data_IF_284185501433
#
_entry.id   IF_284185501433
#
_cell.length_a   1.000
_cell.length_b   1.000
_cell.length_c   1.000
_cell.angle_alpha   90.00
_cell.angle_beta   90.00
_cell.angle_gamma   90.00
#
_symmetry.space_group_name_H-M   'P 1'
#
loop_
_entity.id
_entity.type
_entity.pdbx_description
1 polymer ?
#
# COMPACT_ATOMS: atom_id res chain seq x y z
N UNK A 1 54.26 6.89 36.27
CA UNK A 1 52.91 6.77 36.86
C UNK A 1 52.07 6.16 36.53
N UNK A 2 52.16 4.12 36.30
CA UNK A 2 51.47 3.45 36.02
C UNK A 2 50.18 3.77 36.75
N UNK A 3 49.14 3.83 36.28
CA UNK A 3 47.44 4.06 37.78
C UNK A 3 46.83 2.97 36.83
N UNK A 4 47.32 1.39 37.13
CA UNK A 4 46.84 0.10 36.90
C UNK A 4 45.08 0.05 37.79
N UNK A 5 44.09 0.09 37.05
CA UNK A 5 42.90 0.26 37.64
C UNK A 5 42.91 -1.64 38.08
N UNK A 6 42.86 -1.94 39.61
CA UNK A 6 42.36 -2.99 39.80
C UNK A 6 40.81 -3.16 39.57
N UNK A 7 40.62 -3.69 38.43
CA UNK A 7 38.95 -4.06 38.62
C UNK A 7 38.76 -5.23 39.47
N UNK A 8 37.86 -4.78 40.58
CA UNK A 8 37.07 -5.74 41.40
C UNK A 8 36.34 -6.19 41.06
N UNK A 9 36.23 -8.03 41.14
CA UNK A 9 35.49 -8.86 40.97
C UNK A 9 34.40 -8.77 42.17
N UNK A 10 33.07 -8.45 41.63
CA UNK A 10 31.82 -8.40 42.58
C UNK A 10 30.97 -9.69 41.35
N UNK A 11 31.06 -10.70 41.76
CA UNK A 11 30.45 -11.68 41.46
C UNK A 11 28.94 -11.39 41.13
N UNK A 12 28.52 -10.54 42.15
CA UNK A 12 26.69 -10.31 41.98
C UNK A 12 26.71 -9.33 40.85
N UNK A 13 27.25 -8.54 40.37
CA UNK A 13 27.18 -7.65 39.50
C UNK A 13 27.42 -7.77 38.26
N UNK A 14 28.68 -8.77 38.08
CA UNK A 14 28.83 -9.31 36.67
C UNK A 14 27.56 -10.39 36.42
N UNK A 15 27.16 -11.50 37.70
CA UNK A 15 25.57 -12.00 36.77
C UNK A 15 24.64 -11.16 36.25
N UNK A 16 24.12 -10.35 37.26
CA UNK A 16 23.56 -8.69 36.77
C UNK A 16 23.76 -8.65 35.12
N UNK A 17 24.89 -8.42 34.91
CA UNK A 17 25.74 -8.05 33.34
C UNK A 17 25.46 -8.99 32.84
N UNK A 18 25.78 -10.40 33.01
CA UNK A 18 25.36 -11.12 32.17
C UNK A 18 23.85 -11.60 31.67
N UNK A 19 22.96 -11.44 32.65
CA UNK A 19 21.49 -11.37 32.34
C UNK A 19 21.18 -10.30 31.72
N UNK A 20 21.41 -9.33 31.90
CA UNK A 20 21.20 -7.78 30.88
C UNK A 20 21.89 -8.15 29.50
N UNK A 21 23.05 -8.32 29.48
CA UNK A 21 23.30 -8.26 28.23
C UNK A 21 23.04 -9.34 27.15
N UNK A 22 22.32 -11.09 27.92
CA UNK A 22 21.87 -11.84 27.35
C UNK A 22 20.05 -11.55 26.67
N UNK A 23 19.78 -10.93 27.49
CA UNK A 23 18.21 -10.40 27.59
C UNK A 23 18.59 -9.82 26.39
N UNK A 24 19.39 -8.60 25.93
CA UNK A 24 19.92 -7.59 25.12
C UNK A 24 20.03 -8.27 23.83
N UNK A 25 20.72 -9.52 23.80
CA UNK A 25 21.23 -10.43 22.52
C UNK A 25 20.09 -10.64 22.24
N UNK A 26 19.13 -11.29 22.90
CA UNK A 26 17.77 -12.03 22.58
C UNK A 26 16.69 -10.34 22.10
N UNK A 27 16.84 -9.56 22.49
CA UNK A 27 16.15 -8.53 22.38
C UNK A 27 16.65 -8.22 20.17
N UNK A 28 17.74 -8.15 20.45
CA UNK A 28 18.36 -7.74 18.81
C UNK A 28 18.51 -9.07 18.09
N UNK A 29 18.57 -10.28 18.41
CA UNK A 29 18.52 -11.60 17.67
C UNK A 29 16.77 -11.80 17.16
N UNK A 30 15.48 -11.27 17.96
CA UNK A 30 14.57 -11.42 17.66
C UNK A 30 14.54 -10.34 16.28
N UNK A 31 15.39 -9.30 16.29
CA UNK A 31 15.11 -8.40 15.01
C UNK A 31 14.69 -7.00 15.64
N UNK A 32 12.91 -7.62 14.57
CA UNK A 32 11.98 -6.53 14.90
C UNK A 32 10.90 -6.77 16.36
N UNK A 33 10.25 -5.89 16.77
CA UNK A 33 9.53 -6.18 17.98
C UNK A 33 8.14 -6.36 17.43
N UNK A 34 7.77 -5.60 16.24
CA UNK A 34 7.04 -5.86 15.45
C UNK A 34 7.07 -6.37 13.99
N UNK A 35 7.06 -7.44 14.25
CA UNK A 35 7.03 -8.58 13.04
C UNK A 35 5.30 -8.50 12.95
N UNK A 36 5.11 -8.49 11.68
CA UNK A 36 4.10 -8.78 11.21
C UNK A 36 3.24 -10.12 11.46
N UNK A 37 2.41 -10.06 12.14
CA UNK A 37 2.28 -11.89 12.74
C UNK A 37 1.48 -12.37 11.45
N UNK A 38 1.70 -13.48 11.57
CA UNK A 38 1.04 -14.62 10.25
C UNK A 38 -0.95 -13.90 9.81
N UNK A 39 -0.02 -12.95 8.75
CA UNK A 39 -1.66 -12.05 8.09
C UNK A 39 -2.43 -13.64 7.50
N UNK A 40 -3.50 -13.02 6.89
CA UNK A 40 -4.23 -13.45 6.06
C UNK A 40 -3.84 -14.26 5.15
N UNK A 41 -3.04 -13.27 4.12
CA UNK A 41 -2.50 -13.97 3.28
C UNK A 41 -1.96 -15.38 3.25
N UNK A 42 -0.85 -14.98 4.52
CA UNK A 42 0.25 -16.61 5.02
C UNK A 42 -1.15 -17.75 5.24
N UNK A 43 -2.27 -17.95 5.45
CA UNK A 43 -3.44 -18.54 5.26
C UNK A 43 -4.06 -19.01 3.67
N UNK A 44 -3.30 -18.31 2.65
CA UNK A 44 -3.32 -18.60 1.47
C UNK A 44 -2.46 -19.98 1.07
N UNK A 45 -2.87 -20.92 1.12
CA UNK A 45 -2.21 -21.88 1.00
C UNK A 45 -1.99 -22.64 -0.73
N UNK A 46 -3.79 -22.55 -1.32
CA UNK A 46 -4.05 -22.74 -2.54
C UNK A 46 -5.03 -22.21 -2.96
N UNK A 47 -5.13 -22.26 -4.52
CA UNK A 47 -6.27 -21.44 -5.43
C UNK A 47 -7.62 -21.52 -5.14
N UNK A 48 -7.79 -22.23 -4.19
CA UNK A 48 -9.32 -22.70 -3.48
C UNK A 48 -9.38 -22.39 -1.95
N UNK A 49 -10.51 -21.59 -2.15
CA UNK A 49 -11.07 -20.48 -1.18
C UNK A 49 -11.37 -21.09 -0.46
N UNK A 50 -12.23 -22.44 -0.61
CA UNK A 50 -12.83 -23.46 0.81
C UNK A 50 -11.41 -23.97 1.43
N UNK A 51 -10.48 -24.05 0.90
CA UNK A 51 -9.60 -24.72 1.35
C UNK A 51 -8.77 -23.64 2.62
N UNK A 52 -8.37 -22.63 1.66
CA UNK A 52 -8.30 -21.16 2.84
C UNK A 52 -8.81 -21.23 3.61
N UNK A 53 -9.85 -20.80 3.53
CA UNK A 53 -10.94 -20.89 4.69
C UNK A 53 -10.78 -22.26 5.66
N UNK A 54 -10.09 -23.23 5.42
CA UNK A 54 -9.64 -23.88 6.59
C UNK A 54 -8.82 -23.85 7.42
N UNK A 55 -7.48 -23.07 6.82
CA UNK A 55 -6.21 -23.07 7.83
C UNK A 55 -6.50 -22.31 8.69
N UNK A 56 -6.71 -21.43 9.40
CA UNK A 56 -7.27 -20.71 10.31
C UNK A 56 -8.06 -21.47 11.70
N UNK A 57 -7.89 -21.47 12.88
CA UNK A 57 -8.04 -21.86 13.73
C UNK A 57 -9.11 -21.00 14.18
N UNK A 58 -10.18 -21.23 14.95
CA UNK A 58 -11.68 -20.34 15.74
C UNK A 58 -10.87 -19.32 16.40
N UNK A 59 -9.65 -19.46 17.19
CA UNK A 59 -9.22 -18.34 17.70
C UNK A 59 -8.59 -17.49 16.93
N UNK A 60 -7.96 -17.55 16.10
CA UNK A 60 -7.58 -16.99 14.98
C UNK A 60 -8.60 -16.16 14.02
N UNK A 61 -9.52 -16.73 13.58
CA UNK A 61 -10.54 -16.62 12.78
C UNK A 61 -11.37 -15.63 13.57
N UNK A 62 -12.07 -15.58 15.22
CA UNK A 62 -12.19 -14.51 16.01
C UNK A 62 -11.67 -13.11 16.09
N UNK A 63 -9.98 -13.22 16.15
CA UNK A 63 -9.37 -12.60 15.98
C UNK A 63 -9.55 -11.57 14.86
N UNK A 64 -9.92 -12.35 13.48
CA UNK A 64 -9.94 -11.69 12.29
C UNK A 64 -10.83 -10.82 12.49
N UNK A 65 -12.18 -11.91 12.47
CA UNK A 65 -13.63 -11.03 12.51
C UNK A 65 -13.69 -9.59 13.75
N UNK A 66 -13.22 -9.49 14.30
CA UNK A 66 -13.19 -8.42 15.62
C UNK A 66 -12.12 -6.98 14.63
N UNK A 67 -11.22 -7.43 14.14
CA UNK A 67 -10.10 -7.00 13.30
C UNK A 67 -10.82 -6.05 12.04
N UNK A 68 -11.68 -7.11 10.99
CA UNK A 68 -12.78 -6.66 10.02
C UNK A 68 -13.55 -5.65 10.68
N UNK A 69 -14.54 -6.08 11.78
CA UNK A 69 -15.49 -5.20 12.20
C UNK A 69 -14.90 -3.80 13.07
N UNK A 70 -13.70 -3.42 12.90
CA UNK A 70 -13.46 -2.16 14.01
C UNK A 70 -12.76 -1.34 12.07
N UNK A 71 -12.27 -2.10 11.21
CA UNK A 71 -11.72 -1.60 10.17
C UNK A 71 -13.31 -1.29 9.05
N UNK A 72 -14.29 -1.96 9.47
CA UNK A 72 -15.07 -1.52 8.32
C UNK A 72 -15.61 -0.29 8.40
N UNK A 73 -15.56 0.01 7.18
CA UNK A 73 -16.26 1.97 6.96
C UNK A 73 -17.58 1.81 7.37
N UNK A 74 -18.08 2.91 7.89
CA UNK A 74 -20.04 2.67 8.04
C UNK A 74 -19.50 4.08 7.27
N UNK A 75 -21.20 4.32 6.37
CA UNK A 75 -21.72 4.94 5.66
C UNK A 75 -22.81 5.54 6.53
N UNK A 76 -23.10 7.06 6.96
CA UNK A 76 -24.41 7.29 7.05
C UNK A 76 -25.34 7.36 5.99
N UNK A 77 -26.82 7.52 6.58
CA UNK A 77 -27.75 7.28 5.28
C UNK A 77 -27.67 9.16 5.26
N UNK A 78 -27.82 9.24 3.83
CA UNK A 78 -27.45 10.24 3.03
C UNK A 78 -28.73 10.95 2.08
N UNK A 79 -29.65 11.91 2.17
CA UNK A 79 -30.98 11.89 1.01
C UNK A 79 -30.52 12.08 -0.14
N UNK A 80 -30.80 11.40 -1.18
CA UNK A 80 -30.78 11.12 -2.97
C UNK A 80 -30.54 13.27 -3.25
N UNK A 81 -31.53 13.68 -2.76
CA UNK A 81 -31.46 15.20 -3.52
C UNK A 81 -30.28 15.43 -3.01
N UNK A 82 -29.81 15.51 -1.92
CA UNK A 82 -28.62 16.34 -0.97
C UNK A 82 -27.21 15.48 -2.35
N UNK A 83 -27.09 14.16 -2.45
CA UNK A 83 -26.46 13.94 -3.11
C UNK A 83 -25.76 14.04 -4.97
N UNK A 84 -27.31 14.48 -5.17
CA UNK A 84 -27.37 15.21 -6.29
C UNK A 84 -26.94 16.67 -6.55
N UNK A 85 -27.18 17.71 -5.35
CA UNK A 85 -26.51 18.68 -5.28
C UNK A 85 -25.46 18.95 -4.92
N UNK A 86 -24.51 18.18 -4.39
CA UNK A 86 -23.28 18.13 -4.28
C UNK A 86 -22.32 17.61 -5.57
N UNK A 87 -22.78 16.67 -6.28
CA UNK A 87 -22.43 15.78 -7.31
C UNK A 87 -23.01 17.30 -8.35
N UNK A 88 -23.66 18.20 -8.40
CA UNK A 88 -23.84 19.53 -9.33
C UNK A 88 -22.49 20.68 -8.70
N UNK A 89 -22.35 21.07 -7.79
CA UNK A 89 -21.72 22.12 -7.13
C UNK A 89 -20.07 21.47 -7.54
N UNK A 90 -19.67 19.98 -7.72
CA UNK A 90 -18.32 19.68 -8.13
C UNK A 90 -18.21 19.34 -8.79
N UNK A 91 -19.07 18.98 -9.62
CA UNK A 91 -18.42 18.25 -11.10
C UNK A 91 -19.53 18.77 -11.84
N UNK A 92 -20.58 19.76 -11.54
CA UNK A 92 -21.32 20.69 -12.58
C UNK A 92 -22.33 19.60 -13.60
N UNK A 93 -22.29 18.27 -13.10
CA UNK A 93 -23.29 17.41 -13.72
C UNK A 93 -24.42 16.63 -12.87
N UNK A 94 -25.02 16.20 -12.77
CA UNK A 94 -26.04 15.48 -12.50
C UNK A 94 -25.79 14.04 -11.82
N UNK A 95 -24.94 13.38 -12.67
CA UNK A 95 -24.39 12.18 -12.28
C UNK A 95 -23.12 12.00 -12.14
N UNK A 96 -22.36 11.53 -11.22
CA UNK A 96 -21.14 11.13 -11.10
C UNK A 96 -20.27 10.21 -12.08
N UNK A 97 -21.57 9.27 -12.78
CA UNK A 97 -20.69 8.39 -13.76
C UNK A 97 -20.90 8.75 -15.11
N UNK A 98 -20.25 9.08 -15.78
CA UNK A 98 -20.65 9.85 -17.42
C UNK A 98 -19.78 8.67 -18.21
N UNK A 99 -20.90 8.77 -18.94
CA UNK A 99 -20.47 7.81 -20.87
C UNK A 99 -19.70 8.62 -21.27
N UNK A 100 -18.82 8.44 -22.58
CA UNK A 100 -18.80 9.05 -23.88
C UNK A 100 -19.91 9.33 -24.98
N UNK A 101 -19.45 10.45 -25.73
CA UNK A 101 -20.41 10.05 -26.89
C UNK A 101 -20.12 8.78 -27.57
N UNK A 102 -20.81 8.49 -28.37
CA UNK A 102 -20.68 7.53 -29.46
C UNK A 102 -19.71 8.02 -30.58
N UNK A 103 -18.80 7.05 -30.63
CA UNK A 103 -17.74 7.90 -31.71
C UNK A 103 -17.25 6.53 -33.14
N UNK A 104 -17.94 6.97 -34.01
CA UNK A 104 -18.53 6.08 -35.09
C UNK A 104 -16.93 5.93 -35.88
N UNK A 105 -16.34 6.80 -35.44
CA UNK A 105 -14.78 6.45 -36.31
C UNK A 105 -14.11 5.28 -35.37
N UNK A 106 -14.06 5.19 -33.94
CA UNK A 106 -13.35 4.61 -33.27
C UNK A 106 -14.33 3.18 -33.11
N UNK A 107 -15.17 2.98 -33.75
CA UNK A 107 -15.93 1.81 -33.86
C UNK A 107 -15.33 1.40 -35.02
N UNK A 108 -14.89 2.03 -35.89
CA UNK A 108 -14.60 0.95 -37.22
C UNK A 108 -12.82 1.13 -37.58
N UNK A 109 -12.60 2.04 -36.39
CA UNK A 109 -10.68 2.09 -36.87
C UNK A 109 -10.27 1.31 -34.79
N UNK A 110 -10.57 0.59 -34.66
CA UNK A 110 -10.14 0.39 -33.18
C UNK A 110 -8.96 0.67 -32.83
N UNK A 111 -8.47 1.29 -32.29
CA UNK A 111 -6.72 1.36 -31.68
C UNK A 111 -6.40 0.45 -30.66
N UNK A 112 -5.31 -0.46 -31.02
CA UNK A 112 -4.93 -1.18 -29.89
C UNK A 112 -4.66 -0.28 -28.60
N UNK A 113 -4.83 -0.45 -27.72
CA UNK A 113 -4.81 -0.16 -26.04
C UNK A 113 -4.09 -0.77 -25.08
N UNK A 114 -2.34 -0.37 -24.80
CA UNK A 114 -1.40 -0.85 -23.90
C UNK A 114 -1.65 -0.11 -22.53
N UNK A 115 -1.48 -0.85 -21.84
CA UNK A 115 -1.48 -0.71 -20.25
C UNK A 115 -0.35 -0.87 -19.74
N UNK A 116 0.36 0.24 -18.99
CA UNK A 116 2.01 -0.25 -18.05
C UNK A 116 1.82 0.40 -17.21
N UNK A 117 1.55 -0.52 -16.46
CA UNK A 117 1.83 -0.08 -14.42
C UNK A 117 3.28 -0.23 -13.96
N UNK A 118 3.61 0.92 -13.89
CA UNK A 118 5.18 0.98 -12.89
C UNK A 118 4.78 0.70 -11.79
N UNK A 119 5.09 -0.79 -11.07
CA UNK A 119 5.37 -0.82 -9.58
C UNK A 119 6.20 -0.06 -8.43
N UNK A 120 5.59 0.71 -7.34
CA UNK A 120 6.49 1.75 -6.60
C UNK A 120 7.02 2.63 -7.09
N UNK A 121 6.30 3.54 -8.55
CA UNK A 121 6.16 4.49 -9.07
C UNK A 121 5.78 5.53 -8.52
N UNK A 122 6.40 6.42 -7.26
CA UNK A 122 5.86 7.87 -6.89
C UNK A 122 5.99 8.50 -7.50
N UNK A 123 5.73 10.00 -7.50
CA UNK A 123 5.70 11.18 -7.98
C UNK A 123 7.12 11.57 -6.94
N UNK A 124 7.82 11.23 -5.93
CA UNK A 124 9.20 11.65 -6.17
C UNK A 124 9.83 11.19 -7.08
N UNK A 125 9.57 10.45 -7.71
CA UNK A 125 10.81 10.26 -9.35
C UNK A 125 11.05 11.04 -10.38
N UNK A 126 9.26 11.80 -9.98
CA UNK A 126 9.38 13.27 -10.90
C UNK A 126 9.98 14.19 -9.93
N UNK A 127 10.07 14.40 -9.13
CA UNK A 127 10.70 15.47 -8.00
C UNK A 127 12.07 15.76 -8.06
N UNK A 128 12.54 14.26 -7.83
CA UNK A 128 14.07 14.31 -7.53
C UNK A 128 14.65 13.78 -8.81
N UNK A 129 13.79 13.51 -10.47
CA UNK A 129 14.55 14.21 -11.30
C UNK A 129 15.77 15.07 -11.97
N UNK A 130 16.91 14.26 -12.10
CA UNK A 130 17.44 15.38 -12.69
C UNK A 130 18.33 14.64 -13.72
N UNK A 131 19.02 15.29 -15.41
CA UNK A 131 19.01 14.37 -16.27
C UNK A 131 20.63 14.48 -16.35
N UNK A 132 21.44 15.64 -15.47
CA UNK A 132 22.47 15.44 -15.53
C UNK A 132 22.93 14.81 -13.69
N UNK A 133 22.38 15.04 -12.80
CA UNK A 133 22.63 14.45 -11.53
C UNK A 133 22.26 13.52 -11.14
N UNK A 134 20.94 13.35 -11.73
CA UNK A 134 20.13 11.70 -11.04
C UNK A 134 18.96 11.63 -11.72
N UNK A 135 19.25 11.45 -12.84
CA UNK A 135 18.57 10.98 -14.07
C UNK A 135 17.63 9.75 -13.46
N UNK A 136 16.14 9.79 -13.01
CA UNK A 136 15.21 8.82 -12.43
C UNK A 136 14.56 8.24 -14.07
N UNK A 137 14.17 9.03 -14.76
CA UNK A 137 13.58 8.86 -15.99
C UNK A 137 14.17 7.94 -16.81
N UNK A 138 15.55 8.24 -16.97
CA UNK A 138 16.07 7.47 -18.37
C UNK A 138 15.23 7.64 -19.35
N UNK A 139 15.06 6.16 -19.96
CA UNK A 139 14.76 6.20 -21.44
C UNK A 139 13.06 6.42 -21.03
N UNK A 140 12.79 6.78 -20.41
CA UNK A 140 10.92 7.08 -20.45
C UNK A 140 11.06 9.15 -20.41
N UNK A 141 11.97 9.61 -20.61
CA UNK A 141 11.94 10.30 -20.54
C UNK A 141 10.89 11.27 -21.80
N UNK A 142 11.71 10.85 -23.01
CA UNK A 142 10.78 11.71 -24.28
C UNK A 142 9.54 10.97 -24.27
N UNK A 143 8.86 10.05 -23.49
CA UNK A 143 7.05 10.23 -23.75
C UNK A 143 6.77 10.77 -22.48
N UNK A 144 7.64 11.88 -21.93
CA UNK A 144 6.81 12.79 -21.19
C UNK A 144 6.79 13.96 -21.71
N UNK A 145 7.06 14.09 -22.84
CA UNK A 145 7.31 15.61 -23.74
C UNK A 145 5.94 15.08 -25.17
N UNK A 146 6.22 13.57 -25.33
CA UNK A 146 5.51 13.14 -26.58
C UNK A 146 3.89 13.00 -26.27
N UNK A 147 3.46 12.68 -24.89
CA UNK A 147 2.26 12.57 -24.66
C UNK A 147 1.46 13.84 -23.51
N UNK A 148 0.35 12.89 -23.13
CA UNK A 148 -0.33 13.71 -22.13
C UNK A 148 0.15 13.15 -20.75
N UNK A 149 0.84 13.91 -19.79
CA UNK A 149 1.72 13.65 -18.45
C UNK A 149 0.53 14.75 -17.67
N UNK A 150 0.08 13.63 -16.81
CA UNK A 150 -0.96 13.95 -15.77
C UNK A 150 0.05 13.93 -14.19
N UNK A 151 0.55 14.90 -13.73
CA UNK A 151 1.27 15.68 -12.66
C UNK A 151 0.29 15.40 -11.14
N UNK A 152 -1.10 15.32 -11.48
CA UNK A 152 -1.92 15.92 -9.89
C UNK A 152 -2.49 14.68 -9.90
N UNK A 153 -2.00 13.46 -9.85
CA UNK A 153 -2.41 12.23 -9.56
C UNK A 153 -2.18 11.31 -8.46
N UNK A 154 -3.71 10.45 -8.02
CA UNK A 154 -3.29 10.20 -6.99
C UNK A 154 -3.82 8.74 -7.01
N UNK A 155 -2.88 7.82 -6.44
CA UNK A 155 -3.70 6.48 -6.37
C UNK A 155 -4.36 6.09 -4.97
N UNK A 156 -5.86 5.92 -5.27
CA UNK A 156 -6.97 5.51 -4.57
C UNK A 156 -5.90 4.33 -3.63
N UNK A 157 -5.32 3.70 -3.64
CA UNK A 157 -4.88 2.70 -2.30
C UNK A 157 -3.51 2.56 -2.30
N UNK A 158 -3.14 2.55 -1.16
CA UNK A 158 -1.31 1.95 -1.17
C UNK A 158 -1.24 0.41 -1.63
N UNK A 159 -0.67 0.01 -2.36
CA UNK A 159 -0.25 -1.77 -2.60
C UNK A 159 -0.85 -1.59 -4.24
N UNK A 160 -0.41 -2.92 -4.47
CA UNK A 160 -0.41 -3.08 -5.81
C UNK A 160 -1.46 -3.83 -6.54
N UNK A 161 -2.12 -4.67 -5.53
CA UNK A 161 -3.20 -5.37 -5.89
C UNK A 161 -5.00 -4.78 -5.33
N UNK A 162 -4.56 -4.11 -4.31
CA UNK A 162 -5.56 -2.71 -4.18
C UNK A 162 -5.94 -1.97 -5.35
N UNK A 163 -4.46 -1.28 -5.67
CA UNK A 163 -4.53 -0.12 -7.15
C UNK A 163 -4.90 -0.81 -8.03
N UNK A 164 -4.19 -1.70 -8.39
CA UNK A 164 -4.95 -2.60 -9.77
C UNK A 164 -6.19 -3.13 -9.98
N UNK A 165 -7.11 -3.57 -8.66
CA UNK A 165 -8.66 -3.63 -8.67
C UNK A 165 -8.78 -2.59 -8.62
N UNK A 166 -8.61 -1.85 -7.96
CA UNK A 166 -9.71 -0.24 -8.01
C UNK A 166 -9.58 -0.04 -9.16
N UNK A 167 -8.45 0.37 -10.11
CA UNK A 167 -8.35 0.93 -11.18
C UNK A 167 -9.19 0.25 -12.14
N UNK A 168 -9.33 -1.19 -12.00
CA UNK A 168 -10.15 -1.74 -13.47
C UNK A 168 -11.43 -2.06 -13.05
N UNK A 169 -11.95 -1.84 -11.41
CA UNK A 169 -13.33 -2.59 -11.36
C UNK A 169 -14.11 -0.88 -11.02
N UNK A 170 -13.11 0.14 -9.97
CA UNK A 170 -13.75 1.17 -9.05
C UNK A 170 -13.49 1.90 -9.87
N UNK A 171 -12.76 2.23 -10.67
CA UNK A 171 -12.60 3.86 -11.69
C UNK A 171 -13.16 3.74 -12.57
N UNK A 172 -14.21 5.03 -12.97
CA UNK A 172 -14.79 5.27 -14.01
C UNK A 172 -13.62 5.85 -15.08
N UNK A 173 -13.67 4.46 -15.92
CA UNK A 173 -12.55 4.53 -17.37
C UNK A 173 -14.21 4.36 -18.25
#
# INVERSE_FOLDING_TARGET
MNNGYIFEWNPSVNYITLIIISLLLFLFSRGTLRSEPLGRNHAQVSDNTIINKMVPNGIIAMQWAFSDKKQQISFEYVEKEDGVKLIKSVFNSEMLIKKTDKNDYLENNKPHVVFALMESFGFNFLEYDNINNNDLLGKLRPYFHQGFVFKRFLAEYVGTASTVSNLFFNSPI
#
